data_IF_789073508624
#
_entry.id   IF_789073508624
#
_cell.length_a   1.000
_cell.length_b   1.000
_cell.length_c   1.000
_cell.angle_alpha   90.00
_cell.angle_beta   90.00
_cell.angle_gamma   90.00
#
_symmetry.space_group_name_H-M   'P 1'
#
loop_
_entity.id
_entity.type
_entity.pdbx_description
1 polymer ?
#
# COMPACT_ATOMS: atom_id res chain seq x y z
N UNK A 1 8.17 -7.81 -22.55
CA UNK A 1 7.81 -5.87 -22.24
C UNK A 1 6.41 -6.97 -20.73
N UNK A 2 6.72 -6.09 -19.95
CA UNK A 2 5.95 -6.27 -18.49
C UNK A 2 4.90 -5.00 -18.67
N UNK A 3 3.83 -5.50 -18.10
CA UNK A 3 3.32 -4.10 -18.16
C UNK A 3 3.27 -3.26 -17.14
N UNK A 4 3.56 -1.87 -16.76
CA UNK A 4 3.64 -1.24 -16.03
C UNK A 4 2.60 -0.19 -15.54
N UNK A 5 2.82 0.24 -14.30
CA UNK A 5 1.52 1.27 -13.90
C UNK A 5 2.81 2.84 -13.17
N UNK A 6 2.35 4.12 -13.40
CA UNK A 6 2.72 5.16 -12.90
C UNK A 6 2.09 5.14 -11.37
N UNK A 7 2.57 5.47 -10.33
CA UNK A 7 1.89 5.55 -9.30
C UNK A 7 1.25 7.24 -8.94
N UNK A 8 0.40 7.69 -8.27
CA UNK A 8 0.41 9.19 -7.33
C UNK A 8 1.32 8.50 -5.99
N UNK A 9 1.04 10.42 -5.94
CA UNK A 9 1.86 10.59 -4.49
C UNK A 9 0.18 11.69 -3.82
N UNK A 10 0.24 11.66 -2.76
CA UNK A 10 -1.24 12.56 -2.29
C UNK A 10 -0.55 13.73 -2.05
N UNK A 11 0.43 14.12 -1.82
CA UNK A 11 1.14 15.16 -1.71
C UNK A 11 1.75 16.03 -3.22
N UNK A 12 1.09 15.17 -4.10
CA UNK A 12 1.36 15.83 -5.42
C UNK A 12 2.62 15.53 -6.40
N UNK A 13 3.42 15.16 -5.20
CA UNK A 13 5.01 14.26 -5.85
C UNK A 13 4.60 13.70 -7.45
N UNK A 14 5.89 13.48 -8.05
CA UNK A 14 6.15 12.84 -8.87
C UNK A 14 6.09 11.26 -8.29
N UNK A 15 5.22 10.61 -9.20
CA UNK A 15 5.34 8.71 -8.55
C UNK A 15 6.09 7.80 -9.12
N UNK A 16 6.00 7.11 -8.80
CA UNK A 16 7.24 5.63 -9.61
C UNK A 16 6.31 4.82 -10.36
N UNK A 17 7.46 4.39 -11.73
CA UNK A 17 6.89 3.70 -12.84
C UNK A 17 7.38 2.61 -12.48
N UNK A 18 5.98 1.69 -11.54
CA UNK A 18 6.67 -0.05 -11.21
C UNK A 18 6.13 -0.74 -12.39
N UNK A 19 6.40 -2.30 -12.37
CA UNK A 19 5.78 -3.31 -12.58
C UNK A 19 4.23 -3.63 -12.31
N UNK A 20 3.78 -3.43 -13.38
CA UNK A 20 1.60 -3.43 -12.70
C UNK A 20 1.60 -5.18 -11.80
N UNK A 21 2.15 -5.77 -11.98
CA UNK A 21 1.88 -7.39 -11.55
C UNK A 21 2.11 -7.55 -10.13
N UNK A 22 3.79 -6.50 -10.21
CA UNK A 22 4.25 -6.17 -8.60
C UNK A 22 3.26 -5.19 -7.66
N UNK A 23 2.66 -4.11 -8.57
CA UNK A 23 1.78 -3.57 -7.83
C UNK A 23 0.76 -4.01 -7.07
N UNK A 24 -0.07 -4.89 -8.27
CA UNK A 24 -1.36 -5.95 -7.99
C UNK A 24 -1.22 -6.29 -6.89
N UNK A 25 0.00 -7.08 -6.97
CA UNK A 25 -0.05 -8.01 -5.61
C UNK A 25 -0.23 -7.16 -4.35
N UNK A 26 0.70 -6.12 -4.58
CA UNK A 26 1.23 -5.45 -2.77
C UNK A 26 -0.18 -4.16 -2.74
N UNK A 27 -1.09 -4.10 -3.44
CA UNK A 27 -2.27 -3.41 -3.34
C UNK A 27 -3.28 -4.42 -2.73
N UNK A 28 -3.45 -5.28 -3.64
CA UNK A 28 -4.51 -6.32 -2.55
C UNK A 28 -4.05 -6.92 -1.58
N UNK A 29 -2.79 -6.99 -1.37
CA UNK A 29 -2.38 -7.73 0.36
C UNK A 29 -2.56 -6.51 1.20
N UNK A 30 -2.35 -5.02 0.85
CA UNK A 30 -2.62 -3.97 1.91
C UNK A 30 -4.29 -3.86 2.08
N UNK A 31 -5.05 -4.05 0.91
CA UNK A 31 -6.06 -4.16 1.11
C UNK A 31 -7.08 -4.86 1.96
N UNK A 32 -6.93 -6.57 1.51
CA UNK A 32 -6.76 -7.75 2.39
C UNK A 32 -6.64 -7.06 3.82
N UNK A 33 -5.40 -6.56 4.00
CA UNK A 33 -4.78 -6.39 5.26
C UNK A 33 -5.60 -5.33 6.34
N UNK A 34 -5.90 -4.38 5.81
CA UNK A 34 -7.17 -3.42 6.42
C UNK A 34 -7.97 -3.68 6.44
N UNK A 35 -8.99 -4.60 5.87
CA UNK A 35 -10.25 -5.04 5.36
C UNK A 35 -10.86 -6.18 6.47
N UNK A 36 -9.44 -7.17 6.90
CA UNK A 36 -9.60 -7.98 7.96
C UNK A 36 -9.04 -7.12 9.73
N UNK A 37 -8.38 -5.76 9.52
CA UNK A 37 -8.22 -5.86 11.02
C UNK A 37 -8.62 -4.20 10.96
N UNK A 38 -9.31 -3.54 9.92
CA UNK A 38 -10.34 -2.19 10.27
C UNK A 38 -8.49 -0.85 9.93
N UNK A 39 -7.75 -1.01 10.76
CA UNK A 39 -6.62 -0.24 11.24
C UNK A 39 -5.97 -0.48 11.66
N UNK A 40 -4.43 0.30 11.28
CA UNK A 40 -3.34 -0.35 11.99
C UNK A 40 -2.32 0.48 11.83
N UNK A 41 -1.39 0.65 12.52
CA UNK A 41 -0.16 1.51 12.21
C UNK A 41 0.86 1.47 11.09
N UNK A 42 1.08 2.53 10.68
CA UNK A 42 2.09 1.75 9.12
C UNK A 42 3.37 1.09 9.13
N UNK A 43 3.88 1.33 10.36
CA UNK A 43 5.02 0.20 11.18
C UNK A 43 5.05 -1.11 10.53
N UNK A 44 3.49 -1.71 11.01
CA UNK A 44 2.92 -2.94 10.93
C UNK A 44 2.09 -3.37 9.95
N UNK A 45 2.11 -2.49 8.82
CA UNK A 45 1.59 -2.45 7.61
C UNK A 45 2.34 -3.71 6.52
N UNK A 46 3.86 -3.60 6.50
CA UNK A 46 4.80 -4.36 5.67
C UNK A 46 4.79 -5.74 6.11
N UNK A 47 4.70 -6.19 7.28
CA UNK A 47 4.74 -7.56 7.80
C UNK A 47 3.52 -8.06 7.59
N UNK A 48 2.29 -7.41 7.51
CA UNK A 48 0.88 -7.51 7.25
C UNK A 48 0.82 -8.05 5.90
N UNK A 49 1.28 -7.53 4.99
CA UNK A 49 1.51 -7.24 3.58
C UNK A 49 2.37 -8.17 3.48
N UNK A 50 3.59 -8.98 4.05
CA UNK A 50 4.82 -10.50 3.86
C UNK A 50 4.03 -11.52 4.04
N UNK A 51 3.08 -11.52 6.04
CA UNK A 51 2.48 -12.26 6.06
C UNK A 51 1.31 -13.12 4.97
N UNK A 52 1.00 -12.13 3.69
CA UNK A 52 -0.24 -12.62 3.06
C UNK A 52 0.10 -12.98 1.59
N UNK A 53 1.61 -13.12 1.66
CA UNK A 53 2.14 -13.33 -0.04
C UNK A 53 2.73 -15.00 0.38
N UNK A 54 2.22 -15.62 -0.71
CA UNK A 54 2.29 -17.34 -0.54
C UNK A 54 3.50 -17.76 -0.98
N UNK A 55 4.01 -16.97 -1.62
CA UNK A 55 5.84 -17.13 -2.67
C UNK A 55 6.36 -15.77 -2.17
N UNK A 56 7.53 -15.99 -2.52
CA UNK A 56 9.18 -15.15 -1.96
C UNK A 56 8.86 -14.07 -3.27
N UNK A 57 8.38 -12.47 -2.95
CA UNK A 57 8.17 -11.44 -3.57
C UNK A 57 9.63 -10.87 -4.28
N UNK A 58 9.53 -10.73 -5.32
CA UNK A 58 10.84 -10.12 -6.25
C UNK A 58 11.01 -8.82 -5.69
N UNK A 59 11.44 -8.44 -4.86
CA UNK A 59 11.50 -7.02 -4.40
C UNK A 59 11.55 -6.77 -3.12
N UNK A 60 11.82 -5.22 -2.55
CA UNK A 60 11.70 -5.02 -1.43
C UNK A 60 10.09 -5.11 -1.07
N UNK A 61 9.80 -5.61 -0.21
CA UNK A 61 8.21 -5.87 0.29
C UNK A 61 8.08 -4.26 1.63
N UNK A 62 8.94 -3.80 1.94
CA UNK A 62 8.46 -3.00 2.80
C UNK A 62 8.61 -1.20 1.55
N UNK A 63 9.38 -1.33 0.47
CA UNK A 63 9.42 -0.70 -0.42
C UNK A 63 8.08 -0.36 -1.64
N UNK A 64 7.57 -1.58 -1.74
CA UNK A 64 6.81 -1.98 -2.58
C UNK A 64 5.46 -1.44 -1.76
N UNK A 65 5.33 -1.37 -0.61
CA UNK A 65 4.43 -1.33 0.57
C UNK A 65 3.73 0.08 0.47
N UNK A 66 4.94 0.92 0.57
CA UNK A 66 4.98 2.21 0.93
C UNK A 66 4.63 3.20 -0.29
N UNK A 67 5.13 2.72 -1.58
CA UNK A 67 4.70 3.33 -3.11
C UNK A 67 3.39 3.23 -2.67
N UNK A 68 3.29 1.86 -2.82
CA UNK A 68 1.91 1.46 -3.09
C UNK A 68 0.49 2.08 -2.05
N UNK A 69 0.76 2.14 -0.90
CA UNK A 69 -0.12 2.97 0.01
C UNK A 69 0.22 4.11 -0.13
N UNK A 70 1.22 5.47 -0.83
CA UNK A 70 0.48 6.19 -1.06
C UNK A 70 0.18 6.70 -1.93
N UNK A 71 -0.19 5.50 -3.50
CA UNK A 71 -0.89 5.28 -4.46
C UNK A 71 -2.30 5.67 -4.48
N UNK A 72 -2.21 4.61 -3.35
CA UNK A 72 -4.05 4.22 -2.66
C UNK A 72 -4.70 5.76 -1.72
N UNK A 73 -3.35 5.50 -1.09
CA UNK A 73 -3.96 7.41 -0.31
C UNK A 73 -4.35 8.05 -1.55
N UNK A 74 -3.49 8.74 -2.77
CA UNK A 74 -3.62 9.70 -3.78
C UNK A 74 -5.30 9.02 -4.63
N UNK A 75 -5.44 8.15 -4.39
CA UNK A 75 -6.61 7.59 -5.20
C UNK A 75 -7.44 7.51 -4.21
N UNK A 76 -7.77 7.57 -2.90
CA UNK A 76 -8.94 7.55 -2.35
C UNK A 76 -9.43 6.50 -1.55
N UNK A 77 -8.07 5.08 -1.92
CA UNK A 77 -8.86 4.04 -1.23
C UNK A 77 -8.65 3.57 0.04
N UNK A 78 -7.35 4.18 0.63
CA UNK A 78 -6.97 4.13 1.85
C UNK A 78 -6.48 5.80 2.26
N UNK A 79 -6.88 5.88 3.64
CA UNK A 79 -6.67 7.26 4.48
C UNK A 79 -5.26 6.95 5.73
N UNK A 80 -5.11 8.36 5.93
CA UNK A 80 -4.73 8.22 7.37
C UNK A 80 -5.62 8.54 8.51
N UNK A 81 -5.55 7.49 9.37
CA UNK A 81 -6.29 8.08 10.48
C UNK A 81 -5.95 9.44 11.26
N UNK A 82 -6.82 10.63 11.22
CA UNK A 82 -6.32 11.70 11.67
C UNK A 82 -6.17 11.67 13.22
N UNK A 83 -5.39 12.43 14.10
CA UNK A 83 -4.91 12.83 14.98
C UNK A 83 -4.38 11.48 16.12
N UNK A 84 -3.90 10.96 14.92
CA UNK A 84 -2.72 9.14 15.41
C UNK A 84 -1.59 9.58 14.71
N UNK A 85 -0.41 9.25 16.00
CA UNK A 85 1.06 9.02 15.98
C UNK A 85 1.16 8.00 16.80
N UNK A 86 1.97 7.12 16.39
CA UNK A 86 2.86 6.92 15.10
C UNK A 86 1.30 6.88 13.62
N UNK A 87 2.13 7.54 12.46
CA UNK A 87 0.88 7.39 12.01
C UNK A 87 0.11 5.71 11.31
N UNK A 88 -1.65 5.81 11.53
CA UNK A 88 -2.53 4.76 11.31
C UNK A 88 -2.99 4.85 9.83
N UNK A 89 -3.29 4.11 9.22
CA UNK A 89 -4.08 3.60 8.05
C UNK A 89 -5.13 3.01 7.80
N UNK A 90 -6.20 2.94 7.35
CA UNK A 90 -7.20 2.55 7.03
C UNK A 90 -7.93 2.60 5.77
N UNK A 91 -8.96 1.98 5.59
CA UNK A 91 -9.81 1.89 4.33
C UNK A 91 -10.57 3.03 4.40
N UNK A 92 -10.90 3.72 3.48
CA UNK A 92 -11.78 5.03 3.05
C UNK A 92 -13.07 4.40 3.48
N UNK A 93 -13.88 4.82 4.43
CA UNK A 93 -15.61 4.46 4.84
C UNK A 93 -16.30 5.59 3.65
N UNK A 94 -16.94 4.22 2.43
CA UNK A 94 -17.91 5.22 1.91
C UNK A 94 -19.11 5.65 2.21
#
# INVERSE_FOLDING_TARGET
MGERIMTLHPNGKQGVNIDKAKYAVIKQAILASLAEQGEMPFSQLDEAVAARLSDPFDGSIGWYTTTVKLDLEARGEIERVPGKSPQVVRLVQK
#
